data_IF_629766818512
#
_entry.id   IF_629766818512
#
_cell.length_a   1.000
_cell.length_b   1.000
_cell.length_c   1.000
_cell.angle_alpha   90.00
_cell.angle_beta   90.00
_cell.angle_gamma   90.00
#
_symmetry.space_group_name_H-M   'P 1'
#
loop_
_entity.id
_entity.type
_entity.pdbx_description
1 polymer ?
#
# COMPACT_ATOMS: atom_id res chain seq x y z
N UNK A 1 -46.71 -0.25 20.46
CA UNK A 1 -45.39 -0.99 20.42
C UNK A 1 -44.61 -0.06 19.59
N UNK A 2 -43.43 0.58 19.97
CA UNK A 2 -42.90 1.15 18.94
C UNK A 2 -40.98 0.92 19.40
N UNK A 3 -40.98 -0.07 20.45
CA UNK A 3 -39.36 -0.27 20.71
C UNK A 3 -38.78 -1.27 19.88
N UNK A 4 -38.80 -1.39 18.63
CA UNK A 4 -38.08 -3.07 17.88
C UNK A 4 -37.45 -2.18 16.40
N UNK A 5 -38.05 -1.46 16.13
CA UNK A 5 -37.59 -0.76 14.77
C UNK A 5 -36.50 0.29 14.72
N UNK A 6 -36.07 0.53 15.87
CA UNK A 6 -34.88 1.18 16.40
C UNK A 6 -33.66 0.60 16.19
N UNK A 7 -33.52 -0.64 16.93
CA UNK A 7 -32.42 -1.81 17.33
C UNK A 7 -32.00 -2.06 15.70
N UNK A 8 -33.17 -2.42 14.97
CA UNK A 8 -33.03 -3.10 13.50
C UNK A 8 -32.31 -2.68 12.49
N UNK A 9 -32.61 -1.28 12.40
CA UNK A 9 -31.90 0.03 11.86
C UNK A 9 -30.55 0.36 12.33
N UNK A 10 -30.21 -0.05 13.35
CA UNK A 10 -28.74 0.15 13.89
C UNK A 10 -28.10 -1.24 14.29
N UNK A 11 -28.91 -2.45 13.68
CA UNK A 11 -28.08 -3.74 13.87
C UNK A 11 -26.36 -3.78 12.96
N UNK A 12 -25.41 -3.86 13.75
CA UNK A 12 -24.05 -4.20 12.86
C UNK A 12 -24.60 -5.70 12.68
N UNK A 13 -23.45 -5.73 11.21
CA UNK A 13 -23.01 -7.45 11.24
C UNK A 13 -22.19 -8.12 11.65
N UNK A 14 -22.41 -9.20 11.95
CA UNK A 14 -21.27 -10.01 12.36
C UNK A 14 -19.80 -9.78 11.62
N UNK A 15 -18.70 -9.21 11.97
CA UNK A 15 -17.48 -9.13 11.81
C UNK A 15 -16.29 -9.87 12.21
N UNK A 16 -15.95 -10.81 11.76
CA UNK A 16 -14.67 -11.41 11.95
C UNK A 16 -13.98 -10.89 12.65
N UNK A 17 -13.50 -10.80 14.04
CA UNK A 17 -11.87 -9.98 14.66
C UNK A 17 -11.13 -10.13 14.18
N UNK A 18 -10.43 -9.35 13.85
CA UNK A 18 -8.69 -9.44 13.55
C UNK A 18 -8.08 -9.74 14.39
N UNK A 19 -7.32 -10.37 13.79
CA UNK A 19 -6.05 -11.23 15.04
C UNK A 19 -5.37 -9.90 15.56
N UNK A 20 -5.07 -10.48 17.01
CA UNK A 20 -3.90 -9.48 17.43
C UNK A 20 -2.85 -9.12 16.89
N UNK A 21 -2.01 -10.63 16.05
CA UNK A 21 -1.31 -10.21 15.10
C UNK A 21 -1.34 -9.07 14.01
N UNK A 22 -2.56 -9.59 13.06
CA UNK A 22 -3.06 -8.54 12.41
C UNK A 22 -3.02 -7.02 12.53
N UNK A 23 -3.49 -7.24 13.71
CA UNK A 23 -3.78 -5.49 14.67
C UNK A 23 -2.52 -4.50 14.62
N UNK A 24 -1.33 -5.13 14.85
CA UNK A 24 -0.08 -5.05 15.12
C UNK A 24 1.01 -4.95 13.98
N UNK A 25 0.59 -5.87 12.82
CA UNK A 25 1.63 -6.03 11.85
C UNK A 25 2.23 -4.85 11.09
N UNK A 26 3.05 -4.52 10.60
CA UNK A 26 3.44 -3.96 9.95
C UNK A 26 2.52 -3.93 8.56
N UNK A 27 1.64 -2.66 8.25
CA UNK A 27 1.02 -2.28 6.73
C UNK A 27 1.67 -3.69 5.54
N UNK A 28 1.55 -3.85 5.25
CA UNK A 28 1.95 -5.20 4.41
C UNK A 28 2.22 -4.75 2.68
N UNK A 29 1.37 -3.37 2.38
CA UNK A 29 1.94 -2.48 1.65
C UNK A 29 3.04 -1.56 1.34
N UNK A 30 4.36 -1.73 1.58
CA UNK A 30 5.28 -1.36 1.85
C UNK A 30 5.85 -1.64 0.82
N UNK A 31 6.45 -0.36 -0.37
CA UNK A 31 7.22 -0.56 -1.32
C UNK A 31 8.05 0.76 -1.58
N UNK A 32 9.35 0.29 -1.40
CA UNK A 32 10.57 1.80 -1.88
C UNK A 32 10.70 1.77 -2.87
N UNK A 33 11.43 2.63 -3.96
CA UNK A 33 11.77 2.78 -5.20
C UNK A 33 12.98 3.40 -4.92
N UNK A 34 14.16 3.42 -5.18
CA UNK A 34 15.25 4.07 -5.42
C UNK A 34 15.59 3.97 -6.75
N UNK A 35 16.22 5.35 -7.27
CA UNK A 35 16.53 5.41 -8.36
C UNK A 35 18.13 6.19 -8.15
N UNK A 36 18.68 5.04 -8.42
CA UNK A 36 20.61 5.39 -8.17
C UNK A 36 21.45 5.23 -9.26
N UNK A 37 22.68 5.38 -9.37
CA UNK A 37 23.41 5.36 -10.49
C UNK A 37 23.23 5.60 -11.32
N UNK A 38 23.39 7.30 -11.85
CA UNK A 38 22.89 7.65 -13.41
C UNK A 38 24.11 7.24 -13.95
N UNK A 39 24.24 6.42 -15.29
CA UNK A 39 25.14 6.18 -16.53
C UNK A 39 24.83 6.84 -17.70
N UNK A 40 25.91 7.55 -18.34
CA UNK A 40 25.91 8.61 -18.87
C UNK A 40 26.64 7.34 -20.83
N UNK A 41 25.30 7.06 -21.38
CA UNK A 41 25.39 6.34 -22.93
C UNK A 41 25.50 7.34 -24.13
N UNK A 42 26.68 6.62 -25.07
CA UNK A 42 26.54 7.09 -26.19
C UNK A 42 27.58 8.27 -26.63
N UNK A 43 27.80 8.93 -27.96
CA UNK A 43 28.48 10.00 -27.96
C UNK A 43 27.35 10.93 -29.07
N UNK A 44 28.14 12.22 -28.72
CA UNK A 44 26.94 13.06 -29.57
C UNK A 44 25.84 13.37 -29.14
N UNK A 45 25.27 13.68 -30.67
CA UNK A 45 23.71 13.98 -30.25
C UNK A 45 23.08 12.36 -29.41
N UNK A 46 23.50 11.29 -29.76
CA UNK A 46 22.93 10.06 -29.50
C UNK A 46 23.22 10.05 -28.07
N UNK A 47 23.50 10.88 -27.04
CA UNK A 47 24.26 10.23 -25.55
C UNK A 47 22.67 10.36 -25.08
N UNK A 48 22.63 9.95 -24.03
CA UNK A 48 21.64 9.53 -22.55
C UNK A 48 22.28 9.45 -21.49
N UNK A 49 21.24 9.14 -20.25
CA UNK A 49 21.66 8.98 -19.14
C UNK A 49 20.24 8.27 -18.98
N UNK A 50 20.84 6.98 -18.58
CA UNK A 50 20.08 6.18 -17.52
C UNK A 50 20.27 5.44 -16.38
N UNK A 51 19.45 5.10 -15.44
CA UNK A 51 19.12 4.97 -14.16
C UNK A 51 19.14 3.53 -13.58
N UNK A 52 19.70 2.79 -12.22
CA UNK A 52 19.51 1.89 -11.81
C UNK A 52 18.52 2.44 -10.82
N UNK A 53 17.28 1.05 -11.49
CA UNK A 53 15.68 1.20 -10.01
C UNK A 53 15.88 0.41 -9.34
N UNK A 54 16.08 0.12 -8.41
CA UNK A 54 15.66 -0.84 -6.94
C UNK A 54 14.63 -0.78 -6.23
N UNK A 55 13.93 -1.78 -6.22
CA UNK A 55 12.76 -2.16 -5.53
C UNK A 55 12.94 -2.63 -4.10
N UNK A 56 12.20 -2.69 -2.94
CA UNK A 56 12.66 -3.28 -1.73
C UNK A 56 10.69 -2.94 -1.33
#
# INVERSE_FOLDING_TARGET
>A
MMADTTVDATRRLNVKKQTLDDAYAAPANFLEIDVINPITHGVGKKRYTDYEVRMR
#
